data_IF_673069756417
#
_entry.id   IF_673069756417
#
_cell.length_a   1.000
_cell.length_b   1.000
_cell.length_c   1.000
_cell.angle_alpha   90.00
_cell.angle_beta   90.00
_cell.angle_gamma   90.00
#
_symmetry.space_group_name_H-M   'P 1'
#
loop_
_entity.id
_entity.type
_entity.pdbx_description
1 polymer ?
#
# COMPACT_ATOMS: atom_id res chain seq x y z
N UNK A 1 18.19 20.72 28.55
CA UNK A 1 18.17 20.98 27.17
C UNK A 1 18.27 19.57 26.10
N UNK A 2 19.24 19.12 26.26
CA UNK A 2 20.08 17.91 25.58
C UNK A 2 18.78 16.75 25.27
N UNK A 3 18.18 15.84 26.23
CA UNK A 3 17.25 14.87 26.40
C UNK A 3 16.08 15.56 25.45
N UNK A 4 15.48 16.38 26.07
CA UNK A 4 13.87 16.88 25.22
C UNK A 4 14.07 17.60 23.67
N UNK A 5 15.65 18.14 22.98
CA UNK A 5 16.03 17.89 21.77
C UNK A 5 16.06 16.94 21.08
N UNK A 6 16.22 15.57 21.95
CA UNK A 6 16.65 14.12 21.36
C UNK A 6 15.36 13.49 21.60
N UNK A 7 14.13 13.88 22.20
CA UNK A 7 12.97 13.04 21.92
C UNK A 7 12.05 13.81 21.37
N UNK A 8 12.35 15.00 20.96
CA UNK A 8 11.48 15.85 19.51
C UNK A 8 12.44 15.43 18.08
N UNK A 9 13.64 14.93 17.85
CA UNK A 9 13.89 14.43 17.14
C UNK A 9 13.54 13.30 16.40
N UNK A 10 13.69 12.18 17.70
CA UNK A 10 12.90 10.81 17.40
C UNK A 10 11.45 11.07 17.43
N UNK A 11 10.75 11.76 17.86
CA UNK A 11 9.52 12.19 17.46
C UNK A 11 9.08 12.55 15.74
N UNK A 12 9.83 13.13 15.05
CA UNK A 12 10.05 13.63 14.15
C UNK A 12 10.17 12.40 12.69
N UNK A 13 11.29 11.46 13.28
CA UNK A 13 11.93 10.58 12.71
C UNK A 13 10.75 9.60 11.72
N UNK A 14 10.02 9.10 13.99
CA UNK A 14 9.01 8.50 13.62
C UNK A 14 7.69 8.72 12.85
N UNK A 15 7.45 10.10 13.06
CA UNK A 15 6.12 10.60 12.13
C UNK A 15 6.76 10.50 10.67
N UNK A 16 7.85 10.32 10.53
CA UNK A 16 8.19 10.09 8.85
C UNK A 16 7.84 9.08 8.24
N UNK A 17 8.53 8.40 8.82
CA UNK A 17 8.63 6.88 8.85
C UNK A 17 6.63 6.38 8.63
N UNK A 18 5.98 6.98 9.66
CA UNK A 18 4.34 6.57 9.35
C UNK A 18 4.12 7.18 8.50
N UNK A 19 4.42 8.22 7.99
CA UNK A 19 3.87 9.14 6.72
C UNK A 19 4.52 8.10 5.39
N UNK A 20 5.76 7.64 5.51
CA UNK A 20 6.07 7.11 4.37
C UNK A 20 5.49 5.67 4.05
N UNK A 21 5.46 5.36 4.87
CA UNK A 21 4.33 3.71 4.86
C UNK A 21 3.15 3.84 4.66
N UNK A 22 2.43 5.25 5.39
CA UNK A 22 0.81 5.64 4.46
C UNK A 22 0.98 5.94 3.22
N UNK A 23 2.41 6.57 2.57
CA UNK A 23 1.91 7.18 1.04
C UNK A 23 2.51 5.87 0.79
N UNK A 24 3.54 5.02 0.75
CA UNK A 24 3.28 3.51 -0.05
C UNK A 24 2.19 2.46 0.36
N UNK A 25 1.39 2.49 0.89
CA UNK A 25 0.07 1.73 1.35
C UNK A 25 -0.72 2.62 0.03
N UNK A 26 -1.30 3.78 0.09
CA UNK A 26 -1.98 4.63 -0.39
C UNK A 26 -2.01 4.33 -2.05
N UNK A 27 -0.40 4.51 -2.56
CA UNK A 27 0.27 3.90 -4.04
C UNK A 27 -0.22 2.80 -4.31
N UNK A 28 -0.07 1.48 -3.07
CA UNK A 28 -0.01 0.27 -3.56
C UNK A 28 -1.85 0.05 -3.48
N UNK A 29 -2.72 1.08 -2.77
CA UNK A 29 -4.58 0.48 -3.01
C UNK A 29 -4.66 1.14 -4.36
N UNK A 30 -4.51 2.04 -4.80
CA UNK A 30 -4.58 2.73 -5.92
C UNK A 30 -4.15 2.37 -7.12
N UNK A 31 -2.65 1.87 -7.12
CA UNK A 31 -2.44 0.78 -8.39
C UNK A 31 -3.09 -0.70 -8.48
N UNK A 32 -3.49 -0.89 -7.49
CA UNK A 32 -4.23 -2.71 -7.77
C UNK A 32 -5.79 -2.26 -7.85
N UNK A 33 -6.75 -1.15 -7.00
CA UNK A 33 -8.07 -0.84 -7.54
C UNK A 33 -8.19 0.11 -9.05
N UNK A 34 -6.96 0.37 -9.54
CA UNK A 34 -7.12 0.76 -11.04
C UNK A 34 -7.12 -0.38 -11.73
N UNK A 35 -5.80 -1.38 -11.77
CA UNK A 35 -6.48 -2.62 -12.42
C UNK A 35 -7.47 -3.86 -11.99
N UNK A 36 -8.55 -3.45 -10.84
CA UNK A 36 -9.69 -3.94 -10.67
C UNK A 36 -10.12 -3.62 -11.29
N UNK A 37 -10.43 -2.27 -11.40
CA UNK A 37 -11.53 -1.30 -12.11
C UNK A 37 -11.11 -1.73 -14.02
N UNK A 38 -10.00 -1.90 -14.01
CA UNK A 38 -9.59 -2.18 -15.76
C UNK A 38 -10.35 -3.67 -16.32
N UNK A 39 -10.01 -4.53 -15.33
CA UNK A 39 -10.46 -5.79 -15.56
C UNK A 39 -11.77 -6.05 -15.40
N UNK A 40 -12.60 -5.46 -14.44
CA UNK A 40 -13.90 -4.80 -14.38
C UNK A 40 -14.27 -4.42 -15.68
N UNK A 41 -14.19 -3.63 -16.45
CA UNK A 41 -14.49 -2.99 -17.42
C UNK A 41 -14.68 -4.02 -18.84
N UNK A 42 -13.75 -5.78 -18.77
CA UNK A 42 -13.39 -6.46 -19.69
C UNK A 42 -14.66 -7.06 -19.20
N UNK A 43 -14.75 -7.91 -17.99
CA UNK A 43 -16.08 -8.01 -17.17
C UNK A 43 -17.43 -7.63 -18.32
N UNK A 44 -17.21 -6.24 -18.00
CA UNK A 44 -18.91 -5.73 -18.67
C UNK A 44 -19.22 -5.83 -19.94
N UNK A 45 -17.84 -5.72 -20.96
CA UNK A 45 -18.05 -5.99 -21.64
C UNK A 45 -18.34 -7.01 -22.57
N UNK A 46 -18.24 -8.14 -21.61
CA UNK A 46 -18.15 -9.99 -21.63
C UNK A 46 -16.67 -10.19 -22.96
N UNK A 47 -15.45 -9.25 -22.50
CA UNK A 47 -14.10 -9.58 -23.30
C UNK A 47 -13.54 -10.25 -22.20
N UNK A 48 -13.78 -10.66 -20.97
CA UNK A 48 -12.99 -11.32 -19.77
C UNK A 48 -12.61 -13.04 -20.52
N UNK A 49 -10.91 -13.09 -20.25
CA UNK A 49 -10.54 -14.23 -20.12
C UNK A 49 -10.63 -15.05 -18.76
N UNK A 50 -10.41 -16.09 -18.84
CA UNK A 50 -9.99 -16.95 -17.40
C UNK A 50 -8.93 -16.60 -16.46
N UNK A 51 -7.92 -15.89 -17.40
CA UNK A 51 -6.57 -15.29 -16.93
C UNK A 51 -6.87 -13.86 -16.30
N UNK A 52 -7.65 -13.42 -16.94
CA UNK A 52 -8.61 -11.80 -16.26
C UNK A 52 -9.16 -11.94 -14.88
N UNK A 53 -9.75 -13.60 -15.36
CA UNK A 53 -10.90 -13.39 -13.92
C UNK A 53 -9.81 -13.97 -12.48
N UNK A 54 -8.98 -14.85 -13.07
CA UNK A 54 -7.74 -15.49 -11.93
C UNK A 54 -6.81 -14.22 -11.69
N UNK A 55 -6.34 -13.35 -12.48
CA UNK A 55 -6.38 -12.00 -11.31
C UNK A 55 -6.92 -10.93 -10.94
N UNK A 56 -7.94 -11.09 -10.91
CA UNK A 56 -9.36 -9.95 -11.00
C UNK A 56 -9.11 -10.56 -9.14
N UNK A 57 -9.54 -11.64 -9.06
CA UNK A 57 -9.50 -12.46 -7.49
C UNK A 57 -8.58 -12.98 -7.10
N UNK A 58 -7.34 -12.74 -7.53
CA UNK A 58 -6.32 -12.60 -6.48
C UNK A 58 -5.76 -11.29 -6.11
N UNK A 59 -5.83 -9.83 -6.91
CA UNK A 59 -5.81 -8.52 -6.61
C UNK A 59 -7.37 -7.94 -5.64
N UNK A 60 -8.40 -8.88 -5.63
CA UNK A 60 -9.36 -8.99 -4.45
C UNK A 60 -9.02 -9.22 -3.18
N UNK A 61 -7.97 -9.95 -3.39
CA UNK A 61 -7.83 -10.72 -1.86
C UNK A 61 -5.99 -9.41 -1.26
N UNK A 62 -5.61 -9.14 -2.81
CA UNK A 62 -4.67 -8.29 -2.20
C UNK A 62 -4.90 -6.76 -1.87
N UNK A 63 -5.78 -6.18 -2.39
CA UNK A 63 -6.39 -4.91 -2.44
C UNK A 63 -7.00 -4.66 -0.81
N UNK A 64 -7.49 -6.05 -0.15
CA UNK A 64 -8.10 -6.11 0.93
C UNK A 64 -6.91 -6.29 1.97
N UNK A 65 -5.84 -7.26 1.68
CA UNK A 65 -5.01 -7.12 2.68
C UNK A 65 -4.45 -5.58 2.91
N UNK A 66 -4.02 -4.77 1.72
CA UNK A 66 -3.40 -3.76 1.93
C UNK A 66 -4.03 -2.59 2.21
N UNK A 67 -5.58 -2.37 2.28
CA UNK A 67 -6.65 -1.54 3.09
C UNK A 67 -7.09 -1.77 4.41
N UNK A 68 -6.60 -3.08 5.02
CA UNK A 68 -6.28 -3.48 6.32
C UNK A 68 -5.44 -3.09 6.84
N UNK A 69 -3.82 -3.14 6.05
CA UNK A 69 -2.58 -2.62 6.46
C UNK A 69 -2.86 -0.92 6.97
N UNK A 70 -3.15 -0.12 5.85
CA UNK A 70 -3.70 1.22 5.79
C UNK A 70 -4.29 1.76 6.92
N UNK A 71 -5.90 0.38 7.39
CA UNK A 71 -6.00 1.08 8.58
C UNK A 71 -5.39 0.57 9.75
N UNK A 72 -4.51 -0.17 9.81
CA UNK A 72 -3.70 -0.36 10.85
C UNK A 72 -2.47 0.63 11.33
N UNK A 73 -2.12 1.13 9.84
CA UNK A 73 -1.12 1.79 10.28
C UNK A 73 -1.65 2.92 10.64
N UNK A 74 -3.20 3.57 10.49
CA UNK A 74 -3.88 4.49 11.09
C UNK A 74 -3.85 4.67 12.60
N UNK A 75 -3.64 3.59 13.26
CA UNK A 75 -3.61 3.20 14.39
C UNK A 75 -2.56 3.52 15.44
N UNK A 76 -1.25 3.68 14.67
CA UNK A 76 -0.37 3.45 15.42
C UNK A 76 0.37 4.69 16.17
N UNK A 77 -0.35 5.96 15.60
CA UNK A 77 0.05 6.94 16.99
C UNK A 77 -0.67 6.76 17.99
N UNK A 78 -1.72 6.38 17.84
CA UNK A 78 -2.52 6.19 19.17
C UNK A 78 -2.04 5.15 20.27
N UNK A 79 -0.92 4.13 19.43
CA UNK A 79 -0.57 2.58 21.13
C UNK A 79 0.23 3.75 21.76
N UNK A 80 0.09 2.90 22.72
CA UNK A 80 0.75 3.48 24.75
C UNK A 80 2.65 3.46 23.86
N UNK A 81 2.96 2.55 23.18
CA UNK A 81 3.84 2.18 22.90
C UNK A 81 4.73 4.29 22.12
N UNK A 82 3.53 4.41 21.59
CA UNK A 82 4.52 5.21 20.58
C UNK A 82 4.81 6.83 21.51
N UNK A 83 5.40 7.56 20.88
CA UNK A 83 6.44 7.50 19.92
C UNK A 83 7.65 7.06 20.08
N UNK A 84 8.04 6.14 21.66
CA UNK A 84 9.38 6.00 21.64
C UNK A 84 9.40 3.99 21.29
N UNK A 85 8.79 3.30 20.38
CA UNK A 85 8.32 2.34 20.60
C UNK A 85 7.51 1.15 20.04
N UNK A 86 7.05 2.52 18.09
CA UNK A 86 5.99 2.12 17.96
C UNK A 86 5.74 0.79 17.39
N UNK A 87 4.15 -0.21 18.01
CA UNK A 87 3.92 -1.78 17.05
C UNK A 87 4.03 -1.19 15.68
N UNK A 88 4.94 -1.65 14.34
CA UNK A 88 4.45 -1.29 12.92
C UNK A 88 3.69 -2.22 12.37
N UNK A 89 2.39 -2.62 12.59
CA UNK A 89 1.95 -3.42 11.16
C UNK A 89 3.08 -4.17 10.42
N UNK A 90 2.97 -5.64 9.93
CA UNK A 90 3.37 -6.24 8.77
C UNK A 90 2.73 -5.16 7.79
N UNK A 91 3.82 -5.10 6.41
CA UNK A 91 3.38 -4.64 5.51
C UNK A 91 2.81 -6.29 4.48
N UNK A 92 1.67 -5.78 3.88
CA UNK A 92 1.39 -7.10 2.87
C UNK A 92 2.62 -7.50 1.69
N UNK A 93 2.12 -8.19 0.89
CA UNK A 93 3.36 -8.67 -0.33
C UNK A 93 2.94 -7.84 -1.46
N UNK A 94 3.16 -7.20 -2.09
CA UNK A 94 2.70 -6.30 -3.35
C UNK A 94 2.75 -7.25 -4.29
N UNK A 95 1.12 -7.35 -5.20
CA UNK A 95 0.96 -8.35 -5.55
C UNK A 95 1.45 -7.62 -7.62
N UNK A 96 2.41 -8.94 -7.87
CA UNK A 96 2.10 -8.45 -9.68
C UNK A 96 0.92 -8.25 -10.00
N UNK A 97 0.78 -7.21 -11.35
CA UNK A 97 -0.34 -6.86 -11.78
C UNK A 97 0.92 -6.94 -12.96
N UNK A 98 -0.02 -7.71 -14.18
CA UNK A 98 0.05 -8.07 -15.48
C UNK A 98 0.06 -6.88 -16.30
N UNK A 99 0.91 -6.09 -17.08
CA UNK A 99 0.49 -4.74 -17.29
C UNK A 99 0.23 -3.42 -17.04
N UNK A 100 0.90 -3.43 -15.69
CA UNK A 100 1.06 -2.98 -15.28
C UNK A 100 2.20 -1.35 -15.92
N UNK A 101 1.63 -0.34 -16.13
CA UNK A 101 2.41 0.68 -17.20
C UNK A 101 3.88 1.64 -16.53
N UNK A 102 3.51 1.80 -14.89
CA UNK A 102 4.82 1.83 -14.15
C UNK A 102 6.03 0.27 -14.19
N UNK A 103 5.36 -0.28 -14.37
CA UNK A 103 6.51 -1.66 -14.65
C UNK A 103 7.15 -1.79 -15.71
N UNK A 104 6.13 -1.18 -17.03
CA UNK A 104 6.29 -1.00 -18.41
C UNK A 104 7.60 0.18 -18.86
N UNK A 105 8.83 0.46 -17.80
CA UNK A 105 9.42 1.12 -18.41
C UNK A 105 9.79 1.18 -19.83
N UNK A 106 9.64 2.54 -20.29
CA UNK A 106 10.27 2.81 -21.97
C UNK A 106 11.10 2.08 -22.04
N UNK A 107 10.98 1.05 -23.18
CA UNK A 107 12.66 0.83 -23.71
C UNK A 107 13.02 2.50 -24.41
N UNK A 108 14.48 2.75 -23.82
CA UNK A 108 15.25 3.82 -24.33
C UNK A 108 15.61 3.23 -25.61
N UNK A 109 15.44 4.09 -26.91
CA UNK A 109 15.70 4.22 -28.02
C UNK A 109 16.80 4.72 -28.76
#
# INVERSE_FOLDING_TARGET
MKAAARAAAHLSEVKAELAIRNAKAATQIARIQDRIDTLGYGVDAGEVTAEDEAELAALTISIKAWKTYKFSLGKVATQATWPASPNWPTAPAIPNIAADPAAMAPDTV
#
